data_IF_926611043602
#
_entry.id   IF_926611043602
#
_cell.length_a   1.000
_cell.length_b   1.000
_cell.length_c   1.000
_cell.angle_alpha   90.00
_cell.angle_beta   90.00
_cell.angle_gamma   90.00
#
_symmetry.space_group_name_H-M   'P 1'
#
loop_
_entity.id
_entity.type
_entity.pdbx_description
1 polymer ?
#
# COMPACT_ATOMS: atom_id res chain seq x y z
N UNK A 1 -23.03 -14.63 -3.51
CA UNK A 1 -21.39 -13.71 -3.30
C UNK A 1 -20.89 -15.30 -2.12
N UNK A 2 -19.81 -15.58 -2.60
CA UNK A 2 -19.23 -16.51 -1.63
C UNK A 2 -18.57 -15.64 -0.21
N UNK A 3 -19.63 -16.07 0.65
CA UNK A 3 -19.53 -15.30 1.97
C UNK A 3 -18.36 -16.71 2.86
N UNK A 4 -17.75 -15.89 3.63
CA UNK A 4 -16.47 -16.24 4.45
C UNK A 4 -16.89 -17.67 4.80
N UNK A 5 -18.47 -17.56 5.64
CA UNK A 5 -19.09 -18.88 6.14
C UNK A 5 -18.99 -20.04 5.84
N UNK A 6 -19.40 -20.09 4.03
CA UNK A 6 -19.48 -21.00 3.44
C UNK A 6 -18.21 -21.78 2.94
N UNK A 7 -17.52 -21.59 3.18
CA UNK A 7 -16.21 -21.96 2.74
C UNK A 7 -15.65 -22.99 3.78
N UNK A 8 -15.04 -24.27 3.03
CA UNK A 8 -14.33 -25.07 4.36
C UNK A 8 -13.17 -25.57 4.31
N UNK A 9 -12.55 -25.12 5.80
CA UNK A 9 -11.12 -24.75 6.08
C UNK A 9 -10.56 -25.98 5.84
N UNK A 10 -9.41 -26.15 4.79
CA UNK A 10 -8.35 -27.32 5.64
C UNK A 10 -7.93 -27.54 6.82
N UNK A 11 -7.84 -29.07 7.55
CA UNK A 11 -7.46 -29.35 8.67
C UNK A 11 -6.16 -28.75 9.39
N UNK A 12 -5.40 -27.98 8.35
CA UNK A 12 -3.90 -27.34 8.74
C UNK A 12 -4.73 -25.84 8.91
N UNK A 13 -5.67 -25.20 7.90
CA UNK A 13 -6.55 -24.15 8.69
C UNK A 13 -7.31 -24.03 10.05
N UNK A 14 -7.90 -24.96 10.14
CA UNK A 14 -8.25 -25.22 11.16
C UNK A 14 -7.50 -25.18 12.70
N UNK A 15 -6.42 -26.41 12.54
CA UNK A 15 -5.43 -26.20 13.50
C UNK A 15 -5.01 -24.53 13.85
N UNK A 16 -4.19 -24.19 12.77
CA UNK A 16 -3.94 -22.91 12.58
C UNK A 16 -4.84 -21.86 13.68
N UNK A 17 -6.00 -21.88 12.95
CA UNK A 17 -6.66 -21.15 13.80
C UNK A 17 -7.07 -21.40 15.41
N UNK A 18 -7.02 -22.36 15.53
CA UNK A 18 -7.43 -22.90 16.96
C UNK A 18 -6.02 -23.26 17.58
N UNK A 19 -4.87 -22.92 17.40
CA UNK A 19 -3.57 -22.18 17.77
C UNK A 19 -3.64 -20.90 18.15
N UNK A 20 -4.01 -20.54 17.36
CA UNK A 20 -4.09 -18.61 17.31
C UNK A 20 -4.96 -18.88 18.46
N UNK A 21 -6.03 -19.03 18.43
CA UNK A 21 -7.19 -18.59 19.85
C UNK A 21 -6.81 -18.99 20.90
N UNK A 22 -6.52 -20.28 21.16
CA UNK A 22 -6.55 -20.76 22.50
C UNK A 22 -5.70 -20.07 23.83
N UNK A 23 -4.48 -19.38 23.18
CA UNK A 23 -4.00 -18.58 24.29
C UNK A 23 -4.97 -17.27 24.37
N UNK A 24 -5.42 -16.84 23.20
CA UNK A 24 -6.18 -15.41 23.81
C UNK A 24 -7.87 -15.84 24.56
N UNK A 25 -8.19 -16.86 24.46
CA UNK A 25 -9.66 -17.60 24.69
C UNK A 25 -9.23 -17.90 26.44
N UNK A 26 -7.76 -18.23 26.56
CA UNK A 26 -7.45 -18.60 28.61
C UNK A 26 -7.46 -17.31 29.09
N UNK A 27 -6.62 -16.43 28.51
CA UNK A 27 -5.60 -15.04 28.96
C UNK A 27 -6.55 -14.03 28.37
N UNK A 28 -6.94 -13.54 27.57
CA UNK A 28 -7.08 -12.11 27.12
C UNK A 28 -6.28 -12.10 26.03
N UNK A 29 -5.27 -12.51 25.74
CA UNK A 29 -3.67 -12.57 25.12
C UNK A 29 -3.45 -13.06 24.11
N UNK A 30 -3.60 -12.10 22.68
CA UNK A 30 -2.74 -13.19 21.45
C UNK A 30 -1.44 -13.45 21.65
N UNK A 31 -0.93 -14.69 20.92
CA UNK A 31 -0.16 -15.44 20.78
C UNK A 31 1.14 -14.54 20.32
N UNK A 32 2.44 -14.83 19.98
CA UNK A 32 3.27 -14.14 19.45
C UNK A 32 3.47 -15.36 18.57
N UNK A 33 4.09 -14.58 17.00
CA UNK A 33 3.64 -15.63 15.88
C UNK A 33 5.15 -16.85 16.30
N UNK A 34 5.60 -16.16 16.41
CA UNK A 34 7.19 -17.49 17.00
C UNK A 34 6.47 -18.50 17.62
N UNK A 35 5.62 -18.46 18.15
CA UNK A 35 4.94 -19.39 19.22
C UNK A 35 4.08 -20.19 18.22
N UNK A 36 3.31 -19.54 17.77
CA UNK A 36 2.58 -20.59 16.25
C UNK A 36 3.73 -21.11 15.26
N UNK A 37 4.62 -20.56 15.30
CA UNK A 37 5.49 -20.93 14.13
C UNK A 37 5.95 -22.32 14.44
N UNK A 38 6.67 -22.46 15.90
CA UNK A 38 6.95 -23.46 16.48
C UNK A 38 6.18 -24.71 17.03
N UNK A 39 4.81 -24.43 17.34
CA UNK A 39 4.10 -25.57 17.01
C UNK A 39 4.06 -26.11 16.04
N UNK A 40 3.82 -25.29 14.77
CA UNK A 40 4.12 -26.14 13.31
C UNK A 40 5.06 -26.67 12.92
N UNK A 41 6.17 -25.98 13.53
CA UNK A 41 7.96 -26.44 12.90
C UNK A 41 8.07 -28.17 13.93
N UNK A 42 7.33 -28.35 14.92
CA UNK A 42 7.34 -29.05 15.76
C UNK A 42 6.70 -30.42 15.11
N UNK A 43 5.70 -30.08 14.15
CA UNK A 43 4.83 -30.99 13.29
C UNK A 43 5.21 -31.23 11.31
N UNK A 44 6.02 -30.66 11.13
CA UNK A 44 7.03 -30.25 9.73
C UNK A 44 5.99 -29.47 9.09
N UNK A 45 5.65 -28.58 9.65
CA UNK A 45 4.32 -27.75 8.79
C UNK A 45 4.62 -26.68 8.56
N UNK A 46 4.39 -25.49 7.52
CA UNK A 46 4.87 -24.37 7.32
C UNK A 46 3.97 -23.23 7.98
N UNK A 47 3.81 -22.56 8.78
CA UNK A 47 3.16 -21.92 9.59
C UNK A 47 2.68 -20.80 8.63
N UNK A 48 3.63 -20.17 8.01
CA UNK A 48 3.53 -18.93 6.74
C UNK A 48 2.73 -18.82 5.97
N UNK A 49 2.99 -20.23 5.46
CA UNK A 49 2.33 -20.84 4.07
C UNK A 49 0.72 -21.02 4.40
N UNK A 50 0.47 -21.59 5.40
CA UNK A 50 -0.81 -21.94 6.03
C UNK A 50 -1.81 -20.24 6.36
N UNK A 51 -1.02 -19.40 7.00
CA UNK A 51 -1.41 -18.72 7.01
C UNK A 51 -1.81 -17.48 6.22
N UNK A 52 -1.05 -17.82 5.03
CA UNK A 52 -1.66 -16.54 4.11
C UNK A 52 -2.22 -17.28 2.79
N UNK A 53 -2.37 -18.53 3.23
CA UNK A 53 -3.86 -19.31 2.78
C UNK A 53 -4.96 -19.33 2.96
N UNK A 54 -5.17 -18.66 3.99
CA UNK A 54 -6.56 -18.63 5.00
C UNK A 54 -7.52 -17.59 4.14
N UNK A 55 -8.74 -17.66 3.86
CA UNK A 55 -9.70 -17.21 3.13
C UNK A 55 -10.00 -16.02 3.48
N UNK A 56 -10.35 -15.11 2.48
CA UNK A 56 -10.27 -13.42 2.60
C UNK A 56 -11.41 -13.06 1.49
N UNK A 57 -12.26 -12.04 1.87
CA UNK A 57 -12.97 -11.07 1.37
C UNK A 57 -12.48 -9.48 1.47
N UNK A 58 -12.01 -8.86 -0.08
CA UNK A 58 -12.04 -7.85 -0.50
C UNK A 58 -10.83 -7.80 -0.83
N UNK A 59 -10.41 -6.74 -1.17
CA UNK A 59 -8.73 -6.22 -1.78
C UNK A 59 -7.80 -6.43 -1.19
N UNK A 60 -6.61 -7.26 -1.63
CA UNK A 60 -5.21 -7.37 -0.82
C UNK A 60 -3.76 -6.33 -0.81
N UNK A 61 -4.43 -5.23 -1.34
CA UNK A 61 -3.62 -4.08 -1.17
C UNK A 61 -3.00 -3.40 0.04
N UNK A 62 -1.76 -2.33 -0.15
CA UNK A 62 -1.70 -2.05 1.17
C UNK A 62 -2.16 -1.10 1.71
N UNK A 63 -3.83 -0.55 1.24
CA UNK A 63 -4.54 -0.04 2.45
C UNK A 63 -6.19 -0.30 1.99
N UNK A 64 -6.01 -1.40 1.04
CA UNK A 64 -7.85 -2.35 0.43
C UNK A 64 -8.59 -2.54 2.27
N UNK A 65 -9.82 -2.23 1.96
CA UNK A 65 -10.78 -3.14 2.74
C UNK A 65 -10.52 -4.68 2.23
N UNK A 66 -10.30 -5.28 3.19
CA UNK A 66 -9.96 -6.96 3.30
C UNK A 66 -11.03 -7.66 4.71
N UNK A 67 -11.41 -8.26 4.72
CA UNK A 67 -11.80 -9.04 5.83
C UNK A 67 -11.89 -10.92 5.39
N UNK A 68 -11.09 -11.43 6.43
CA UNK A 68 -11.23 -12.63 6.59
C UNK A 68 -10.54 -13.24 7.87
N UNK A 69 -9.96 -14.55 8.42
CA UNK A 69 -10.37 -14.82 10.10
C UNK A 69 -8.83 -14.59 10.65
N UNK A 70 -8.09 -14.10 9.48
CA UNK A 70 -7.24 -13.04 10.33
C UNK A 70 -6.58 -12.20 10.05
N UNK A 71 -6.18 -11.12 11.14
CA UNK A 71 -5.73 -9.85 10.52
C UNK A 71 -4.27 -9.74 9.85
N UNK A 72 -4.70 -9.44 8.74
CA UNK A 72 -3.10 -9.60 7.34
C UNK A 72 -2.30 -9.50 8.54
N UNK A 73 -0.72 -10.24 8.01
CA UNK A 73 0.50 -9.99 8.26
C UNK A 73 1.47 -9.93 7.36
N UNK A 74 1.62 -8.58 6.76
CA UNK A 74 3.14 -8.92 5.56
C UNK A 74 4.12 -9.99 5.69
N UNK A 75 4.68 -10.74 4.64
CA UNK A 75 5.85 -11.51 4.62
C UNK A 75 6.65 -10.60 4.62
N UNK A 76 8.38 -10.70 5.40
CA UNK A 76 8.13 -11.50 6.08
C UNK A 76 7.71 -11.30 7.68
N UNK A 77 6.98 -12.29 7.89
CA UNK A 77 6.13 -11.93 9.38
C UNK A 77 7.43 -11.88 10.62
N UNK A 78 7.12 -10.92 10.95
CA UNK A 78 7.82 -10.66 12.75
C UNK A 78 7.59 -11.93 13.66
N UNK A 79 8.84 -12.31 14.32
CA UNK A 79 8.45 -13.21 15.12
C UNK A 79 7.64 -12.42 16.36
N UNK A 80 8.37 -11.70 17.14
CA UNK A 80 7.56 -10.70 17.82
C UNK A 80 6.30 -10.09 17.88
N UNK A 81 5.57 -10.24 16.61
CA UNK A 81 4.08 -9.59 16.26
C UNK A 81 3.10 -10.76 17.13
N UNK A 82 2.34 -10.33 17.19
CA UNK A 82 0.84 -10.96 17.91
C UNK A 82 0.19 -11.17 16.60
N UNK A 83 -0.19 -12.73 16.39
CA UNK A 83 -1.42 -13.06 15.44
C UNK A 83 -2.98 -13.05 16.10
N UNK A 84 -3.26 -12.29 15.27
CA UNK A 84 -4.57 -11.69 16.16
C UNK A 84 -6.11 -12.51 14.93
N UNK A 85 -6.98 -12.90 15.51
CA UNK A 85 -8.14 -13.28 15.00
C UNK A 85 -9.53 -12.25 14.87
N UNK A 86 -10.30 -12.54 13.59
CA UNK A 86 -11.41 -11.53 13.67
C UNK A 86 -12.39 -12.46 14.36
N UNK A 87 -13.75 -11.72 14.37
CA UNK A 87 -14.43 -12.26 15.06
C UNK A 87 -15.03 -13.76 14.22
N UNK A 88 -14.48 -13.36 12.64
CA UNK A 88 -15.12 -14.61 11.43
C UNK A 88 -14.37 -15.33 11.94
N UNK A 89 -12.72 -15.33 12.30
CA UNK A 89 -11.90 -16.13 12.61
C UNK A 89 -12.05 -16.88 14.03
N UNK A 90 -12.76 -16.62 14.92
CA UNK A 90 -12.76 -17.04 16.51
C UNK A 90 -14.24 -17.91 16.39
N UNK A 91 -14.82 -17.08 15.49
CA UNK A 91 -16.38 -17.84 15.13
C UNK A 91 -16.28 -19.23 14.24
N UNK A 92 -15.12 -19.64 13.95
CA UNK A 92 -15.28 -20.98 13.31
C UNK A 92 -14.87 -22.38 13.96
N UNK A 93 -14.55 -21.43 15.17
CA UNK A 93 -13.97 -22.38 16.57
C UNK A 93 -15.78 -23.15 17.41
N UNK A 94 -15.87 -24.19 17.67
CA UNK A 94 -16.76 -24.01 18.48
C UNK A 94 -16.99 -23.47 19.69
N UNK A 95 -16.27 -23.18 20.20
CA UNK A 95 -15.87 -22.35 21.64
C UNK A 95 -16.25 -21.12 21.31
N UNK A 96 -15.18 -21.00 20.69
CA UNK A 96 -15.20 -19.14 20.44
C UNK A 96 -16.56 -19.05 19.56
N UNK A 97 -17.28 -19.68 18.62
CA UNK A 97 -18.76 -19.00 18.63
C UNK A 97 -19.63 -18.90 19.72
N UNK A 98 -19.37 -19.48 20.80
CA UNK A 98 -20.41 -19.48 21.90
C UNK A 98 -19.37 -18.49 22.72
N UNK A 99 -18.36 -18.29 23.44
CA UNK A 99 -17.70 -17.46 23.74
C UNK A 99 -17.91 -16.12 23.45
N UNK A 100 -17.46 -15.56 21.95
CA UNK A 100 -17.25 -14.52 21.59
C UNK A 100 -18.58 -14.38 20.70
N UNK A 101 -18.71 -14.78 19.81
CA UNK A 101 -19.68 -14.62 18.74
C UNK A 101 -21.13 -13.88 19.75
N UNK A 102 -21.78 -14.98 20.44
CA UNK A 102 -23.08 -13.80 21.30
C UNK A 102 -22.54 -12.45 22.38
N UNK A 103 -21.60 -13.07 22.76
CA UNK A 103 -20.71 -11.46 23.87
C UNK A 103 -20.58 -10.50 23.04
N UNK A 104 -19.96 -10.61 21.68
CA UNK A 104 -19.86 -9.40 20.58
C UNK A 104 -21.48 -9.11 20.33
N UNK A 105 -22.67 -9.91 19.79
CA UNK A 105 -23.61 -9.26 19.17
C UNK A 105 -24.43 -8.61 20.51
N UNK A 106 -24.17 -9.04 21.69
CA UNK A 106 -25.21 -7.76 22.91
C UNK A 106 -24.13 -6.55 22.90
N UNK A 107 -22.59 -6.71 22.54
CA UNK A 107 -21.91 -5.25 23.07
C UNK A 107 -22.52 -4.83 21.35
N UNK A 108 -22.46 -5.34 20.37
CA UNK A 108 -22.85 -4.48 19.19
C UNK A 108 -24.18 -3.78 19.04
N UNK A 109 -25.75 -4.56 20.03
CA UNK A 109 -26.64 -4.01 20.05
C UNK A 109 -26.44 -2.83 21.20
N UNK A 110 -26.12 -3.18 21.84
CA UNK A 110 -25.93 -1.98 22.83
C UNK A 110 -24.79 -0.87 22.39
N UNK A 111 -24.00 -0.73 21.38
CA UNK A 111 -23.72 -0.13 20.62
C UNK A 111 -24.68 1.01 19.83
N UNK A 112 -25.41 -0.07 19.28
CA UNK A 112 -26.95 0.46 18.84
C UNK A 112 -27.63 1.33 19.35
N UNK A 113 -27.85 0.79 20.67
CA UNK A 113 -28.99 1.05 21.03
C UNK A 113 -28.16 2.94 22.02
N UNK A 114 -26.59 3.03 22.45
CA UNK A 114 -25.74 4.31 22.52
C UNK A 114 -25.86 5.34 21.43
N UNK A 115 -25.53 4.68 20.20
CA UNK A 115 -25.87 5.87 19.55
C UNK A 115 -27.56 6.57 18.70
N UNK A 116 -28.48 5.55 18.63
CA UNK A 116 -29.52 5.83 18.61
C UNK A 116 -30.48 6.06 19.87
N UNK A 117 -29.89 6.80 20.89
CA UNK A 117 -30.52 7.62 21.94
C UNK A 117 -29.86 8.51 22.57
N UNK A 118 -28.26 9.08 21.42
CA UNK A 118 -27.50 10.43 21.19
C UNK A 118 -28.72 11.25 21.75
N UNK A 119 -28.69 12.81 21.98
CA UNK A 119 -29.69 13.77 22.31
C UNK A 119 -29.30 14.60 20.71
N UNK A 120 -30.40 15.05 20.26
CA UNK A 120 -30.22 15.55 18.48
C UNK A 120 -29.71 17.85 19.35
N UNK A 121 -29.08 17.77 19.49
CA UNK A 121 -28.63 19.11 19.69
C UNK A 121 -28.30 20.09 18.22
N UNK A 122 -28.53 21.12 18.14
CA UNK A 122 -28.58 21.77 16.91
C UNK A 122 -27.40 22.51 16.23
N UNK A 123 -26.76 22.54 17.48
CA UNK A 123 -25.20 23.18 16.72
C UNK A 123 -23.80 22.18 17.27
N UNK A 124 -23.86 21.21 18.32
CA UNK A 124 -22.94 20.23 18.39
C UNK A 124 -23.23 18.60 18.25
N UNK A 125 -22.87 17.88 17.48
CA UNK A 125 -22.78 16.88 17.37
C UNK A 125 -22.09 15.63 18.70
N UNK A 126 -22.53 14.91 19.87
CA UNK A 126 -22.15 14.61 20.70
C UNK A 126 -21.38 13.30 20.28
N UNK A 127 -20.37 13.38 21.04
CA UNK A 127 -19.07 11.76 20.63
C UNK A 127 -20.19 11.04 21.27
N UNK A 128 -20.62 9.81 21.02
CA UNK A 128 -21.18 8.89 21.12
C UNK A 128 -19.92 7.58 21.86
N UNK A 129 -19.99 7.37 22.98
CA UNK A 129 -18.59 6.35 23.86
C UNK A 129 -19.43 4.99 24.84
N UNK A 130 -18.59 4.41 24.29
CA UNK A 130 -18.97 2.85 24.62
C UNK A 130 -17.87 2.89 25.93
N UNK A 131 -17.87 2.68 26.96
CA UNK A 131 -17.09 2.48 28.03
C UNK A 131 -17.19 1.33 29.03
N UNK A 132 -15.86 0.87 29.44
CA UNK A 132 -16.04 -0.62 29.72
C UNK A 132 -16.63 -0.51 31.02
N UNK A 133 -17.23 0.23 32.12
CA UNK A 133 -17.77 -0.06 33.31
C UNK A 133 -18.90 0.41 32.91
N UNK A 134 -19.54 1.42 31.83
CA UNK A 134 -21.40 1.26 31.72
C UNK A 134 -21.23 0.11 31.03
N UNK A 135 -20.90 -0.53 29.92
CA UNK A 135 -20.87 -1.89 29.56
C UNK A 135 -20.74 -3.00 29.79
N UNK A 136 -20.35 -3.02 31.32
CA UNK A 136 -20.30 -4.05 32.32
C UNK A 136 -21.47 -3.99 33.32
N UNK A 137 -21.93 -2.81 33.59
CA UNK A 137 -22.74 -2.81 34.12
C UNK A 137 -24.24 -2.62 33.67
N UNK A 138 -24.15 -2.25 31.81
CA UNK A 138 -25.11 -2.47 30.73
C UNK A 138 -25.71 -4.31 30.59
N UNK A 139 -24.69 -5.10 30.57
CA UNK A 139 -24.54 -6.41 30.18
C UNK A 139 -23.38 -6.80 31.57
N UNK A 140 -24.79 -7.21 32.55
CA UNK A 140 -23.43 -8.17 33.75
C UNK A 140 -22.71 -9.33 33.50
N UNK A 141 -23.90 -10.16 32.67
CA UNK A 141 -23.72 -11.55 32.48
C UNK A 141 -21.93 -11.53 31.29
N UNK A 142 -21.68 -10.67 30.80
CA UNK A 142 -20.32 -10.39 30.01
C UNK A 142 -19.14 -10.85 30.75
N UNK A 143 -18.62 -11.81 30.37
CA UNK A 143 -17.37 -12.47 31.20
C UNK A 143 -16.16 -11.03 31.02
N UNK A 144 -15.89 -10.93 32.43
CA UNK A 144 -15.03 -9.81 32.80
C UNK A 144 -13.51 -9.97 31.53
N UNK A 145 -13.15 -11.15 31.56
CA UNK A 145 -11.71 -11.08 30.45
C UNK A 145 -12.37 -10.37 29.01
N UNK A 146 -13.78 -11.04 28.91
CA UNK A 146 -14.30 -10.22 27.40
C UNK A 146 -14.29 -9.03 27.21
N UNK A 147 -15.17 -8.41 28.34
CA UNK A 147 -14.75 -6.75 28.45
C UNK A 147 -13.52 -6.04 28.42
N UNK A 148 -12.51 -6.78 28.87
CA UNK A 148 -11.20 -6.54 28.60
C UNK A 148 -10.68 -6.94 27.46
N UNK A 149 -10.69 -7.60 26.66
CA UNK A 149 -9.91 -7.64 25.40
C UNK A 149 -11.19 -7.35 24.22
N UNK A 150 -12.10 -6.84 24.39
CA UNK A 150 -13.27 -6.26 23.66
C UNK A 150 -12.38 -5.61 23.14
N UNK A 151 -11.54 -3.96 22.90
CA UNK A 151 -11.31 -2.79 22.73
C UNK A 151 -9.88 -3.24 21.63
N UNK A 152 -9.15 -4.55 21.54
CA UNK A 152 -8.28 -5.16 20.66
C UNK A 152 -9.18 -6.16 19.55
N UNK A 153 -9.98 -6.70 20.02
CA UNK A 153 -11.35 -7.29 19.29
C UNK A 153 -11.86 -6.21 18.15
N UNK A 154 -12.49 -5.16 18.53
CA UNK A 154 -12.99 -4.09 18.04
C UNK A 154 -12.10 -2.96 16.83
N UNK A 155 -11.02 -3.33 17.52
CA UNK A 155 -9.60 -2.36 16.32
C UNK A 155 -9.66 -3.23 15.05
N UNK A 156 -9.99 -4.68 14.83
CA UNK A 156 -9.65 -5.21 13.44
C UNK A 156 -11.29 -5.40 12.69
N UNK A 157 -12.10 -5.08 13.62
CA UNK A 157 -13.61 -5.52 12.77
C UNK A 157 -13.83 -4.29 11.51
N UNK A 158 -14.27 -4.63 10.71
CA UNK A 158 -13.93 -3.58 9.33
C UNK A 158 -15.72 -3.00 9.79
N UNK A 159 -15.73 -1.55 9.38
CA UNK A 159 -16.52 -0.78 9.25
C UNK A 159 -17.34 -1.00 11.26
N UNK A 160 -16.55 -0.96 11.83
CA UNK A 160 -17.14 -0.70 13.50
C UNK A 160 -15.75 0.33 13.16
N UNK A 161 -15.82 1.58 13.36
CA UNK A 161 -14.69 2.38 13.17
C UNK A 161 -14.72 2.81 14.75
N UNK A 162 -14.04 2.55 15.23
CA UNK A 162 -13.44 2.84 17.34
C UNK A 162 -12.47 3.48 16.88
N UNK A 163 -12.12 4.95 17.22
CA UNK A 163 -11.25 5.59 17.47
C UNK A 163 -11.34 5.62 19.18
N UNK A 164 -10.28 5.73 20.15
CA UNK A 164 -10.50 5.29 21.25
C UNK A 164 -9.28 5.64 22.59
N UNK A 165 -9.60 5.49 23.81
CA UNK A 165 -8.11 5.75 24.96
C UNK A 165 -8.34 4.57 25.80
N UNK A 166 -7.07 3.81 26.58
CA UNK A 166 -7.20 2.89 27.68
C UNK A 166 -6.92 4.20 28.84
N UNK A 167 -7.37 4.14 29.78
CA UNK A 167 -7.67 5.09 30.96
C UNK A 167 -6.77 4.35 31.67
N UNK A 168 -5.77 4.71 32.19
CA UNK A 168 -4.58 4.10 33.20
C UNK A 168 -4.56 3.08 34.50
N UNK A 169 -6.22 3.54 34.45
CA UNK A 169 -6.54 2.00 35.76
C UNK A 169 -7.23 0.92 34.91
N UNK A 170 -6.80 0.93 33.57
CA UNK A 170 -7.45 -0.53 32.99
C UNK A 170 -8.81 -0.28 32.21
N UNK A 171 -9.45 0.28 32.33
CA UNK A 171 -10.83 0.67 31.52
C UNK A 171 -10.29 1.38 30.42
N UNK A 172 -11.41 1.63 29.89
CA UNK A 172 -11.10 1.89 28.03
C UNK A 172 -12.48 2.55 27.89
N UNK A 173 -12.43 3.24 27.02
CA UNK A 173 -13.18 4.05 26.23
C UNK A 173 -12.92 4.28 24.37
N UNK A 174 -14.55 3.61 23.90
CA UNK A 174 -14.48 3.65 22.44
C UNK A 174 -15.30 4.47 21.88
N UNK A 175 -14.90 5.19 20.57
CA UNK A 175 -16.01 5.98 19.84
C UNK A 175 -16.66 5.38 19.16
N UNK A 176 -18.24 5.21 19.46
CA UNK A 176 -19.41 4.84 19.01
C UNK A 176 -19.37 5.72 17.50
N UNK A 177 -19.09 5.35 16.46
CA UNK A 177 -19.82 5.89 15.15
C UNK A 177 -20.90 5.60 14.44
N UNK A 178 -21.29 6.20 13.50
CA UNK A 178 -22.58 5.72 12.52
C UNK A 178 -22.54 4.38 12.04
N UNK A 179 -21.34 4.04 11.59
CA UNK A 179 -20.99 3.31 10.97
C UNK A 179 -21.46 1.19 11.62
N UNK A 180 -22.30 1.78 12.99
CA UNK A 180 -22.63 0.55 13.88
C UNK A 180 -23.84 -0.01 13.10
N UNK A 181 -25.00 1.23 12.36
CA UNK A 181 -26.09 1.34 11.78
C UNK A 181 -26.56 0.79 11.06
N UNK A 182 -25.47 -0.08 10.11
CA UNK A 182 -25.75 -0.42 8.81
C UNK A 182 -25.73 -2.49 9.89
N UNK A 183 -25.52 -2.46 11.17
CA UNK A 183 -26.10 -3.86 11.75
C UNK A 183 -27.18 -3.57 12.28
N UNK A 184 -28.06 -2.72 12.08
CA UNK A 184 -29.81 -2.92 12.84
C UNK A 184 -29.80 -3.88 12.62
N UNK A 185 -30.84 -4.67 13.48
CA UNK A 185 -31.81 -5.84 13.40
C UNK A 185 -30.96 -6.86 13.28
N UNK A 186 -29.63 -7.53 13.05
CA UNK A 186 -29.00 -8.82 13.26
C UNK A 186 -28.86 -9.06 14.16
N UNK A 187 -29.10 -10.64 14.99
CA UNK A 187 -29.38 -10.62 16.19
C UNK A 187 -28.06 -12.14 16.39
N UNK A 188 -27.43 -12.59 14.63
CA UNK A 188 -26.45 -13.68 15.17
C UNK A 188 -25.28 -13.10 14.55
N UNK A 189 -24.08 -13.64 15.43
CA UNK A 189 -22.62 -13.63 14.69
C UNK A 189 -22.55 -13.80 13.04
N UNK A 190 -23.56 -15.00 12.45
CA UNK A 190 -23.34 -15.06 11.26
C UNK A 190 -23.42 -13.65 10.23
N UNK A 191 -25.04 -13.49 10.16
CA UNK A 191 -25.69 -12.35 9.89
C UNK A 191 -24.40 -10.92 10.25
N UNK A 192 -23.83 -11.05 10.92
CA UNK A 192 -22.82 -10.02 11.28
C UNK A 192 -21.61 -10.19 10.25
N UNK A 193 -20.92 -11.15 10.03
CA UNK A 193 -19.68 -11.65 8.97
C UNK A 193 -20.36 -11.88 7.60
N UNK A 194 -21.85 -12.29 7.35
CA UNK A 194 -22.33 -11.83 6.11
C UNK A 194 -22.49 -10.29 6.14
N UNK A 195 -22.92 -9.70 6.34
CA UNK A 195 -22.97 -7.86 6.07
C UNK A 195 -21.30 -7.52 6.21
N UNK A 196 -20.56 -8.29 7.00
CA UNK A 196 -19.26 -7.30 7.25
C UNK A 196 -18.91 -7.68 6.00
N UNK A 197 -18.84 -8.83 5.39
CA UNK A 197 -18.39 -9.30 4.24
C UNK A 197 -18.79 -8.47 2.91
N UNK A 198 -19.70 -8.32 2.77
CA UNK A 198 -21.28 -7.57 1.65
C UNK A 198 -20.30 -6.11 1.74
N UNK A 199 -20.10 -5.40 2.91
CA UNK A 199 -19.50 -4.23 2.97
C UNK A 199 -18.30 -4.01 2.46
N UNK A 200 -17.22 -4.75 2.80
CA UNK A 200 -16.42 -5.36 2.61
C UNK A 200 -16.01 -5.43 1.34
N UNK A 201 -17.20 -6.53 0.48
CA UNK A 201 -16.77 -6.55 -0.94
C UNK A 201 -17.28 -5.05 -1.97
N UNK A 202 -18.54 -4.57 -1.08
CA UNK A 202 -18.64 -3.11 -1.72
C UNK A 202 -17.42 -1.92 -1.88
N UNK A 203 -16.72 -1.88 -0.88
CA UNK A 203 -16.01 -1.03 -0.48
C UNK A 203 -14.46 -1.28 -1.68
N UNK A 204 -14.42 -2.49 -1.37
CA UNK A 204 -13.33 -3.24 -2.36
C UNK A 204 -13.42 -3.18 -3.61
N UNK A 205 -15.02 -2.90 -4.19
CA UNK A 205 -15.51 -2.73 -5.33
C UNK A 205 -15.53 -1.28 -5.55
N UNK A 206 -15.47 -0.34 -4.86
CA UNK A 206 -15.63 1.07 -4.94
C UNK A 206 -14.12 1.33 -5.05
N UNK A 207 -13.49 0.68 -4.32
CA UNK A 207 -11.53 1.40 -4.81
C UNK A 207 -11.04 -0.49 -5.55
N UNK A 208 -11.66 -0.93 -5.98
CA UNK A 208 -11.10 -1.56 -7.18
C UNK A 208 -10.25 -0.60 -8.02
N UNK A 209 -9.09 -0.59 -8.09
CA UNK A 209 -9.53 0.09 -9.59
C UNK A 209 -10.21 -0.35 -10.44
N UNK A 210 -11.03 0.72 -11.41
CA UNK A 210 -12.14 0.11 -12.30
C UNK A 210 -10.94 -0.90 -12.86
N UNK A 211 -11.01 -1.70 -13.48
CA UNK A 211 -10.84 -2.92 -14.24
C UNK A 211 -11.22 -2.37 -15.44
N UNK A 212 -10.24 -1.28 -16.04
CA UNK A 212 -9.98 -1.30 -17.39
C UNK A 212 -9.21 -2.47 -17.49
N UNK A 213 -10.73 -3.35 -18.13
CA UNK A 213 -9.79 -4.80 -18.58
C UNK A 213 -8.15 -4.43 -18.99
N UNK A 214 -7.71 -5.72 -18.39
CA UNK A 214 -6.75 -5.71 -18.73
C UNK A 214 -6.76 -6.57 -20.09
N UNK A 215 -7.64 -5.71 -21.24
CA UNK A 215 -7.43 -5.68 -22.46
C UNK A 215 -5.83 -5.62 -22.42
N UNK A 216 -4.88 -6.60 -22.76
CA UNK A 216 -3.76 -6.20 -23.07
C UNK A 216 -3.86 -5.33 -23.88
N UNK A 217 -3.56 -4.04 -23.46
CA UNK A 217 -3.48 -2.84 -23.94
C UNK A 217 -2.14 -2.98 -24.57
N UNK A 218 -2.49 -3.47 -25.77
CA UNK A 218 -1.64 -3.12 -26.94
C UNK A 218 -2.92 -1.39 -27.05
N UNK A 219 -2.25 -0.72 -26.21
CA UNK A 219 -2.61 0.76 -26.49
C UNK A 219 -1.51 0.79 -27.42
N UNK A 220 -2.13 0.94 -28.73
CA UNK A 220 -1.26 2.37 -29.40
C UNK A 220 -0.44 2.81 -28.99
N UNK A 221 1.05 3.41 -28.49
CA UNK A 221 1.17 4.24 -27.80
C UNK A 221 0.66 5.56 -28.00
N UNK A 222 0.28 6.28 -27.67
CA UNK A 222 -0.54 7.77 -28.22
C UNK A 222 0.81 8.58 -28.28
N UNK A 223 1.71 8.47 -27.42
CA UNK A 223 2.78 8.86 -27.53
C UNK A 223 4.27 7.43 -28.18
N UNK A 224 5.22 7.72 -29.12
CA UNK A 224 6.42 6.67 -28.93
C UNK A 224 7.30 6.94 -27.92
N UNK A 225 8.29 6.58 -27.76
CA UNK A 225 9.43 6.63 -27.36
C UNK A 225 10.09 8.08 -26.49
N UNK A 226 10.15 8.04 -25.75
CA UNK A 226 11.10 9.63 -25.64
C UNK A 226 12.32 9.89 -26.05
N UNK A 227 13.28 8.53 -25.47
CA UNK A 227 14.70 8.07 -26.71
C UNK A 227 14.24 7.07 -27.35
N UNK A 228 14.40 7.98 -28.58
CA UNK A 228 14.51 7.01 -29.80
C UNK A 228 15.16 5.77 -29.92
N UNK A 229 14.10 4.81 -30.34
CA UNK A 229 14.72 3.21 -30.48
C UNK A 229 16.78 2.87 -31.23
N UNK A 230 16.50 3.84 -32.20
CA UNK A 230 17.64 3.60 -33.23
C UNK A 230 18.62 4.54 -32.07
N UNK A 231 18.67 5.07 -31.26
CA UNK A 231 19.34 5.88 -30.42
C UNK A 231 20.02 4.80 -29.03
N UNK A 232 18.85 4.34 -28.95
CA UNK A 232 19.11 3.22 -27.32
C UNK A 232 19.44 1.78 -28.02
N UNK A 233 19.34 0.99 -29.49
CA UNK A 233 20.86 0.71 -29.78
C UNK A 233 22.01 0.79 -29.83
N UNK A 234 22.14 2.03 -30.86
CA UNK A 234 23.48 2.97 -31.20
C UNK A 234 24.12 3.23 -29.40
N UNK A 235 23.34 3.18 -28.36
CA UNK A 235 23.91 3.56 -26.75
C UNK A 235 24.44 1.85 -26.62
N UNK A 236 23.50 1.17 -26.57
CA UNK A 236 23.95 -0.53 -26.57
C UNK A 236 25.03 -1.10 -27.35
N UNK A 237 24.92 -0.62 -28.30
CA UNK A 237 26.23 -1.16 -29.30
C UNK A 237 27.90 -0.67 -28.53
N UNK A 238 27.78 0.45 -28.42
CA UNK A 238 29.07 1.72 -27.69
C UNK A 238 29.42 1.27 -26.91
N UNK A 239 28.38 0.57 -25.62
CA UNK A 239 28.34 0.38 -24.78
C UNK A 239 29.40 -1.20 -24.31
N UNK A 240 29.31 -1.97 -25.73
CA UNK A 240 30.47 -3.23 -25.53
C UNK A 240 31.98 -2.66 -25.65
N UNK A 241 32.31 -1.63 -26.24
CA UNK A 241 33.22 -0.87 -26.93
C UNK A 241 34.04 -0.12 -26.51
N UNK A 242 33.01 0.80 -25.48
CA UNK A 242 33.89 2.00 -24.52
C UNK A 242 34.31 1.67 -23.31
N UNK A 243 35.14 2.36 -23.03
CA UNK A 243 36.03 1.83 -21.11
C UNK A 243 34.92 2.87 -20.07
N UNK A 244 33.78 3.31 -20.52
CA UNK A 244 32.77 3.82 -20.02
C UNK A 244 31.78 2.98 -19.32
N UNK A 245 31.59 2.47 -18.22
CA UNK A 245 30.47 1.57 -17.56
C UNK A 245 28.63 2.95 -17.55
N UNK A 246 27.91 2.38 -18.99
CA UNK A 246 26.78 3.20 -19.48
C UNK A 246 25.88 2.45 -19.18
N UNK A 247 25.83 1.22 -18.36
CA UNK A 247 24.79 0.72 -18.02
C UNK A 247 23.59 1.24 -17.29
N UNK A 248 24.30 1.82 -16.54
CA UNK A 248 23.11 2.67 -15.47
C UNK A 248 22.70 4.27 -16.37
N UNK A 249 23.40 4.68 -17.44
CA UNK A 249 22.43 5.23 -18.53
C UNK A 249 21.68 4.52 -18.90
N UNK A 250 21.90 3.47 -19.68
CA UNK A 250 20.96 2.80 -20.47
C UNK A 250 19.51 2.59 -19.47
N UNK A 251 19.86 2.55 -18.64
CA UNK A 251 18.86 1.22 -17.60
C UNK A 251 18.03 3.30 -17.07
N UNK A 252 18.64 4.07 -17.02
CA UNK A 252 17.87 5.78 -17.30
C UNK A 252 17.22 5.89 -18.15
N UNK A 253 17.98 6.00 -19.73
CA UNK A 253 17.04 6.06 -20.88
C UNK A 253 15.55 5.03 -21.12
N UNK A 254 16.17 3.98 -20.46
CA UNK A 254 15.10 2.94 -20.35
C UNK A 254 13.43 2.83 -19.94
N UNK A 255 14.32 3.36 -18.37
CA UNK A 255 12.87 4.10 -17.36
C UNK A 255 12.49 5.65 -17.86
N UNK A 256 13.26 6.18 -18.50
CA UNK A 256 12.57 7.52 -18.83
C UNK A 256 11.33 7.09 -20.29
N UNK A 257 11.56 6.35 -21.19
CA UNK A 257 10.75 5.65 -21.94
C UNK A 257 9.23 5.12 -21.08
N UNK A 258 9.82 4.42 -20.42
CA UNK A 258 8.23 3.56 -19.62
C UNK A 258 7.78 4.89 -18.83
N UNK A 259 8.27 5.58 -18.51
CA UNK A 259 7.91 6.86 -17.59
C UNK A 259 6.96 7.79 -18.98
N UNK A 260 7.71 8.16 -19.65
CA UNK A 260 7.06 8.58 -20.92
C UNK A 260 5.43 8.02 -21.50
N UNK A 261 5.68 7.03 -21.81
CA UNK A 261 4.80 6.54 -22.37
C UNK A 261 3.50 5.95 -21.38
N UNK A 262 3.66 5.88 -20.20
CA UNK A 262 3.14 6.04 -19.10
C UNK A 262 2.24 7.31 -18.52
N UNK A 263 3.34 8.40 -19.44
CA UNK A 263 2.40 9.46 -19.13
C UNK A 263 2.39 9.93 -17.62
N UNK A 264 4.12 10.01 -16.93
CA UNK A 264 4.23 10.03 -16.06
C UNK A 264 5.45 11.32 -15.68
N UNK A 265 4.87 12.60 -15.54
CA UNK A 265 5.37 13.91 -15.09
C UNK A 265 6.36 13.93 -13.87
N UNK A 266 6.44 13.26 -13.16
CA UNK A 266 7.31 13.47 -12.13
C UNK A 266 8.14 12.16 -12.46
N UNK A 267 8.05 11.12 -12.99
CA UNK A 267 9.22 9.86 -13.35
C UNK A 267 9.96 10.25 -14.57
N UNK A 268 9.29 11.35 -15.40
CA UNK A 268 9.60 11.95 -16.16
C UNK A 268 11.14 13.10 -16.18
N UNK A 269 10.18 13.60 -15.22
CA UNK A 269 11.46 15.10 -14.75
C UNK A 269 12.82 14.58 -13.52
N UNK A 270 12.55 13.47 -12.90
CA UNK A 270 13.43 12.51 -12.17
C UNK A 270 14.71 11.70 -13.25
N UNK A 271 13.99 11.08 -14.04
CA UNK A 271 14.82 10.37 -14.64
C UNK A 271 15.76 11.26 -15.96
N UNK A 272 15.33 12.29 -16.91
CA UNK A 272 15.54 13.11 -17.18
C UNK A 272 16.92 13.79 -15.96
N UNK A 273 16.82 14.85 -14.81
CA UNK A 273 17.28 15.33 -13.94
C UNK A 273 18.74 13.95 -14.09
N UNK A 274 18.87 12.86 -13.56
CA UNK A 274 19.64 11.91 -13.49
C UNK A 274 20.37 11.72 -14.92
N UNK A 275 20.09 11.64 -16.17
CA UNK A 275 20.69 11.32 -17.14
C UNK A 275 21.85 12.89 -17.39
N UNK A 276 20.58 13.83 -17.24
CA UNK A 276 21.87 15.08 -17.00
C UNK A 276 22.86 15.36 -16.17
N UNK A 277 23.01 15.00 -14.92
CA UNK A 277 24.11 14.83 -13.83
C UNK A 277 24.73 13.45 -14.13
N UNK A 278 24.67 12.55 -15.09
CA UNK A 278 25.10 11.20 -15.63
C UNK A 278 26.56 11.34 -16.19
N UNK A 279 25.73 12.34 -17.51
CA UNK A 279 26.39 12.78 -18.53
C UNK A 279 27.39 13.44 -18.67
N UNK A 280 28.16 14.13 -18.09
CA UNK A 280 28.87 14.80 -17.94
C UNK A 280 30.32 14.94 -18.03
N UNK A 281 30.66 14.13 -17.22
CA UNK A 281 32.22 13.40 -17.39
C UNK A 281 32.75 13.30 -18.93
N UNK A 282 31.59 12.12 -19.65
CA UNK A 282 31.97 12.03 -21.27
C UNK A 282 32.33 13.35 -21.98
N UNK A 283 32.10 14.66 -21.48
CA UNK A 283 32.33 15.44 -22.32
C UNK A 283 33.59 16.51 -21.46
N UNK A 284 34.27 15.71 -20.45
CA UNK A 284 35.45 16.60 -19.67
C UNK A 284 34.89 17.68 -18.97
N UNK A 285 33.53 17.38 -18.30
CA UNK A 285 33.27 18.54 -17.37
C UNK A 285 32.25 17.63 -16.35
N UNK A 286 32.31 18.16 -15.14
CA UNK A 286 31.62 17.86 -13.48
C UNK A 286 30.32 17.88 -13.56
N UNK A 287 29.55 19.13 -14.48
CA UNK A 287 28.15 19.53 -14.30
C UNK A 287 27.46 19.97 -15.81
N UNK A 288 26.35 19.35 -16.24
CA UNK A 288 25.69 20.06 -17.28
C UNK A 288 25.64 20.66 -17.64
N UNK A 289 25.57 21.81 -16.92
CA UNK A 289 25.64 23.47 -17.60
C UNK A 289 26.46 24.02 -17.88
N UNK A 290 27.85 23.78 -17.57
CA UNK A 290 28.76 23.72 -18.32
C UNK A 290 29.12 22.76 -19.70
N UNK A 291 28.49 21.83 -19.86
CA UNK A 291 28.31 21.06 -21.33
C UNK A 291 27.70 22.19 -21.75
N UNK A 292 26.04 22.26 -21.42
CA UNK A 292 25.60 23.41 -22.29
C UNK A 292 25.95 24.56 -22.79
N UNK A 293 27.30 25.25 -22.04
CA UNK A 293 27.74 26.34 -22.15
C UNK A 293 28.85 26.06 -23.15
N UNK A 294 29.98 25.04 -22.95
CA UNK A 294 30.75 25.58 -23.58
C UNK A 294 31.71 24.24 -24.47
N UNK A 295 30.35 23.27 -24.72
CA UNK A 295 30.85 21.92 -25.43
C UNK A 295 30.05 22.34 -27.08
N UNK A 296 31.54 21.94 -27.87
CA UNK A 296 31.07 22.23 -29.75
C UNK A 296 30.35 21.06 -29.87
N UNK A 297 29.09 21.32 -30.10
CA UNK A 297 28.20 20.03 -30.48
C UNK A 297 28.32 19.82 -31.91
N UNK A 298 28.23 18.60 -32.43
CA UNK A 298 28.38 18.16 -33.54
C UNK A 298 27.56 18.97 -34.89
N UNK A 299 26.29 19.46 -34.27
CA UNK A 299 25.05 20.21 -35.18
C UNK A 299 25.53 21.30 -34.18
N UNK A 300 26.26 22.40 -34.68
CA UNK A 300 26.75 23.45 -33.64
C UNK A 300 25.95 24.30 -33.29
N UNK A 301 24.28 25.01 -33.77
CA UNK A 301 23.46 25.50 -33.45
C UNK A 301 22.25 24.99 -32.74
N UNK A 302 21.70 23.59 -33.25
CA UNK A 302 20.31 23.43 -32.72
C UNK A 302 20.94 23.03 -31.77
N UNK A 303 21.63 21.77 -31.33
CA UNK A 303 21.92 20.92 -30.16
C UNK A 303 22.23 21.87 -29.39
N UNK A 304 23.17 23.01 -29.57
CA UNK A 304 23.82 23.35 -28.43
C UNK A 304 22.18 24.04 -27.86
N UNK A 305 21.68 24.93 -28.37
CA UNK A 305 20.21 24.85 -28.28
C UNK A 305 18.75 24.26 -27.21
N UNK A 306 19.40 23.02 -27.58
CA UNK A 306 18.55 21.56 -26.74
C UNK A 306 19.48 21.66 -25.45
N UNK A 307 20.45 21.32 -25.62
CA UNK A 307 21.17 21.59 -23.91
C UNK A 307 21.23 22.52 -23.12
N UNK A 308 20.96 23.87 -23.98
CA UNK A 308 20.37 24.77 -22.90
C UNK A 308 18.85 25.01 -22.21
N UNK A 309 18.23 24.85 -23.03
CA UNK A 309 16.71 24.24 -22.14
C UNK A 309 16.59 23.73 -21.50
N UNK A 310 17.56 21.89 -21.96
CA UNK A 310 17.66 20.74 -20.87
C UNK A 310 18.40 21.63 -19.30
N UNK A 311 19.44 22.16 -19.34
CA UNK A 311 19.90 23.02 -18.28
C UNK A 311 19.01 23.75 -17.93
N UNK A 312 18.33 24.61 -18.43
CA UNK A 312 17.19 25.36 -17.43
C UNK A 312 16.23 24.57 -17.20
N UNK A 313 15.63 23.06 -17.61
CA UNK A 313 14.91 22.37 -16.94
C UNK A 313 15.43 22.04 -15.87
N UNK A 314 16.91 21.60 -15.60
CA UNK A 314 17.13 20.90 -14.34
C UNK A 314 16.87 21.45 -12.95
N UNK A 315 16.30 23.08 -13.19
CA UNK A 315 16.25 23.72 -11.68
C UNK A 315 14.44 23.28 -11.33
N UNK A 316 13.93 23.11 -12.71
CA UNK A 316 12.36 22.70 -12.46
C UNK A 316 11.98 21.25 -11.74
N UNK A 317 12.88 20.44 -12.28
CA UNK A 317 13.36 18.62 -12.08
C UNK A 317 13.66 18.65 -10.62
N UNK A 318 15.01 19.68 -10.49
CA UNK A 318 15.30 19.64 -8.48
C UNK A 318 14.15 20.50 -7.97
N UNK A 319 13.58 21.10 -8.10
CA UNK A 319 12.20 21.27 -7.35
C UNK A 319 10.84 20.77 -7.69
N UNK A 320 10.72 19.89 -8.10
CA UNK A 320 9.71 18.12 -8.45
C UNK A 320 10.43 17.41 -7.26
N UNK A 321 11.77 17.52 -7.37
CA UNK A 321 12.33 16.32 -6.49
C UNK A 321 12.41 16.36 -5.11
N UNK A 322 12.81 17.82 -4.84
CA UNK A 322 13.33 18.18 -3.75
C UNK A 322 12.55 18.94 -2.76
N UNK A 323 11.03 19.34 -3.29
CA UNK A 323 10.17 20.49 -2.96
C UNK A 323 9.32 19.53 -1.56
N UNK A 324 9.37 19.77 -0.54
CA UNK A 324 8.11 19.04 0.96
C UNK A 324 7.01 19.14 -0.02
N UNK A 325 6.32 18.76 1.12
CA UNK A 325 4.54 18.36 0.98
C UNK A 325 4.79 19.65 1.60
N UNK A 326 3.11 20.31 1.09
CA UNK A 326 2.93 21.72 1.52
C UNK A 326 1.11 21.95 1.34
N UNK A 327 0.67 23.18 1.91
CA UNK A 327 -0.66 23.25 1.33
C UNK A 327 -1.08 23.33 -0.17
N UNK A 328 0.21 23.57 -0.47
CA UNK A 328 -0.36 24.05 -1.74
C UNK A 328 0.55 22.54 -3.03
N UNK A 329 -0.76 22.24 -3.65
CA UNK A 329 -0.71 21.34 -4.71
C UNK A 329 0.42 21.51 -5.73
N UNK A 330 1.53 21.09 -5.60
CA UNK A 330 2.76 21.53 -6.96
C UNK A 330 2.14 20.64 -8.34
N UNK A 331 1.83 21.35 -9.19
CA UNK A 331 1.57 20.75 -9.98
C UNK A 331 2.51 20.60 -11.09
N UNK A 332 3.43 19.74 -11.80
CA UNK A 332 4.06 19.29 -13.04
C UNK A 332 3.18 18.12 -14.41
N UNK A 333 2.87 18.67 -15.41
CA UNK A 333 1.86 18.18 -16.15
C UNK A 333 3.32 17.09 -17.15
N UNK A 334 2.75 16.90 -18.58
CA UNK A 334 3.17 15.88 -19.75
C UNK A 334 3.95 17.59 -20.46
N UNK A 335 3.30 18.58 -20.41
CA UNK A 335 3.90 19.56 -20.98
C UNK A 335 4.43 20.50 -20.56
N UNK A 336 5.18 20.27 -19.15
CA UNK A 336 5.94 20.79 -18.72
C UNK A 336 7.80 20.20 -18.80
N UNK A 337 6.99 18.64 -18.81
CA UNK A 337 8.16 17.62 -19.76
C UNK A 337 9.12 18.04 -21.04
N UNK A 338 10.45 18.53 -20.89
CA UNK A 338 10.60 19.21 -22.16
C UNK A 338 10.71 17.57 -23.57
N UNK A 339 10.28 18.65 -25.12
CA UNK A 339 10.19 17.84 -25.78
C UNK A 339 11.69 16.47 -25.93
N UNK A 340 10.86 15.24 -26.64
CA UNK A 340 11.72 14.14 -27.01
C UNK A 340 13.43 14.97 -27.60
N UNK A 341 12.81 15.57 -29.04
CA UNK A 341 14.27 15.67 -29.56
C UNK A 341 15.36 17.00 -29.16
N UNK A 342 15.18 17.12 -27.39
CA UNK A 342 16.28 18.16 -27.00
C UNK A 342 17.14 17.21 -26.22
N UNK A 343 16.94 16.40 -25.64
CA UNK A 343 17.45 14.71 -24.83
C UNK A 343 17.92 13.94 -26.17
N UNK A 344 17.54 13.67 -26.93
CA UNK A 344 17.88 12.43 -28.18
C UNK A 344 19.08 13.54 -28.75
N UNK A 345 19.12 14.34 -28.99
CA UNK A 345 20.14 15.50 -29.65
C UNK A 345 21.53 15.15 -28.87
N UNK A 346 21.37 15.44 -27.31
CA UNK A 346 22.37 15.32 -26.40
C UNK A 346 22.96 13.80 -26.09
N UNK A 347 22.32 13.02 -26.28
CA UNK A 347 22.39 11.44 -26.32
C UNK A 347 22.85 10.92 -27.65
N UNK A 348 23.06 11.82 -28.88
CA UNK A 348 23.67 11.46 -29.61
C UNK A 348 24.80 11.95 -29.87
N UNK A 349 25.25 12.68 -29.29
CA UNK A 349 26.50 13.74 -29.15
C UNK A 349 26.92 12.80 -27.99
N UNK A 350 26.86 12.13 -27.19
CA UNK A 350 27.42 11.27 -26.13
C UNK A 350 27.98 9.97 -26.51
N UNK A 351 26.82 9.35 -28.10
CA UNK A 351 27.13 8.09 -28.56
C UNK A 351 28.34 8.50 -29.43
N UNK A 352 28.33 9.81 -29.91
CA UNK A 352 29.80 10.23 -31.05
C UNK A 352 30.88 10.28 -29.72
N UNK A 353 30.76 11.36 -28.47
CA UNK A 353 31.82 10.96 -27.43
C UNK A 353 32.42 10.02 -26.99
N UNK A 354 31.52 8.76 -26.82
CA UNK A 354 32.20 7.50 -25.59
C UNK A 354 33.00 6.68 -26.36
N UNK A 355 33.45 6.91 -27.94
CA UNK A 355 34.39 6.58 -28.97
C UNK A 355 35.99 7.39 -28.10
N UNK A 356 35.73 8.28 -28.70
CA UNK A 356 37.10 9.51 -28.60
C UNK A 356 37.62 9.67 -27.38
N UNK A 357 36.80 9.52 -26.43
CA UNK A 357 37.67 9.31 -24.80
C UNK A 357 38.24 8.61 -24.57
N UNK A 358 38.99 7.57 -25.44
CA UNK A 358 40.13 6.46 -25.02
C UNK A 358 41.34 7.51 -25.16
N UNK A 359 42.11 6.82 -24.23
CA UNK A 359 43.26 7.83 -24.75
C UNK A 359 44.31 6.46 -25.52
N UNK A 360 45.21 7.13 -26.51
CA UNK A 360 46.16 6.51 -27.27
C UNK A 360 46.78 5.36 -26.42
N UNK A 361 46.57 4.41 -27.01
CA UNK A 361 47.62 3.29 -26.03
C UNK A 361 48.90 3.60 -25.61
#
# INVERSE_FOLDING_TARGET
>A
MTTLLNLTLTPDQRSLLTTIAQPWLKTGEWPLWANVQHEFDMRGQDADAVFHSLPRVGNEAPFASGYGYAVPMRAPIDPGHRVRLTVAGVSRLPKGRMVVGEPFMRTLRHMIDLYISRPVLADVVPTVLLRSGELAAALPDLEPWFVKALPDLLSYEPAISTGGAHLGDGSWEREVTRSVMQFRGMHTVEEYIEKTCEVVAANAAQYAPTVVQEEALAAEPSRGAYVHVDLMDDLQTVAATTRWKVHKLIALCQGLNDAYVAENPYACAAMIRSILDHIPPIFGHTDFKHVAAQHVFSMKRNDKNHAQKLAAFKDIADDVMHRPISHTVPRISMDDVPEPIRLNAVLHEVVVMLPKTAPAT
#
